data_IF_580865597030
#
_entry.id   IF_580865597030
#
_cell.length_a   1.000
_cell.length_b   1.000
_cell.length_c   1.000
_cell.angle_alpha   90.00
_cell.angle_beta   90.00
_cell.angle_gamma   90.00
#
_symmetry.space_group_name_H-M   'P 1'
#
loop_
_entity.id
_entity.type
_entity.pdbx_description
1 polymer ?
#
# COMPACT_ATOMS: atom_id res chain seq x y z
N UNK A 1 -23.45 11.06 11.52
CA UNK A 1 -22.65 12.40 11.49
C UNK A 1 -21.21 12.48 10.98
N UNK A 2 -21.01 13.00 9.10
CA UNK A 2 -19.66 12.48 8.86
C UNK A 2 -18.62 13.70 9.05
N UNK A 3 -17.80 13.64 9.78
CA UNK A 3 -16.75 14.77 10.10
C UNK A 3 -15.71 14.75 8.91
N UNK A 4 -16.18 15.55 7.75
CA UNK A 4 -15.17 15.98 6.92
C UNK A 4 -14.44 17.23 7.67
N UNK A 5 -13.02 16.54 8.04
CA UNK A 5 -12.31 16.90 8.93
C UNK A 5 -11.45 17.60 7.63
N UNK A 6 -11.78 19.09 7.38
CA UNK A 6 -10.56 20.11 6.37
C UNK A 6 -9.76 20.07 7.20
N UNK A 7 -8.55 19.77 7.70
CA UNK A 7 -7.59 20.23 8.34
C UNK A 7 -6.42 20.81 6.38
N UNK A 8 -5.69 21.58 6.68
CA UNK A 8 -4.65 21.99 6.27
C UNK A 8 -3.54 21.34 5.82
N UNK A 9 -3.41 20.48 4.98
CA UNK A 9 -2.70 18.83 5.20
C UNK A 9 -1.46 19.56 4.76
N UNK A 10 -0.39 19.17 5.91
CA UNK A 10 0.97 19.33 6.24
C UNK A 10 1.50 18.40 4.82
N UNK A 11 2.57 19.43 3.97
CA UNK A 11 3.27 18.15 3.08
C UNK A 11 3.22 16.78 3.38
N UNK A 12 3.85 16.68 4.85
CA UNK A 12 4.02 15.56 5.30
C UNK A 12 2.96 14.61 5.81
N UNK A 13 1.76 14.86 5.77
CA UNK A 13 0.60 14.08 6.39
C UNK A 13 -0.42 14.28 5.39
N UNK A 14 0.21 14.08 4.23
CA UNK A 14 -0.60 13.67 2.79
C UNK A 14 -0.88 12.37 2.66
N UNK A 15 -2.19 12.06 2.53
CA UNK A 15 -2.66 10.17 2.47
C UNK A 15 -2.28 9.67 3.58
N UNK A 16 -1.53 10.06 4.81
CA UNK A 16 -1.29 9.60 6.05
C UNK A 16 -2.54 9.58 6.98
N UNK A 17 -3.08 8.53 7.47
CA UNK A 17 -3.89 9.00 8.86
C UNK A 17 -3.54 7.75 9.68
N UNK A 18 -4.00 8.69 11.04
CA UNK A 18 -3.72 7.83 12.14
C UNK A 18 -4.48 6.96 12.78
N UNK A 19 -4.90 5.63 12.77
CA UNK A 19 -5.62 5.41 13.51
C UNK A 19 -5.36 4.64 15.15
N UNK A 20 -6.16 5.24 15.92
CA UNK A 20 -5.79 5.21 17.63
C UNK A 20 -6.40 3.46 18.02
N UNK A 21 -6.13 2.81 18.87
CA UNK A 21 -6.23 2.36 19.40
C UNK A 21 -7.73 2.10 19.99
N UNK A 22 -8.59 0.92 19.73
CA UNK A 22 -9.67 0.85 20.04
C UNK A 22 -9.77 -0.80 20.90
N UNK A 23 -11.09 -1.22 21.10
CA UNK A 23 -11.55 -2.10 21.61
C UNK A 23 -11.05 -3.72 21.00
N UNK A 24 -10.70 -3.51 19.53
CA UNK A 24 -11.05 -4.51 18.37
C UNK A 24 -9.93 -4.62 17.86
N UNK A 25 -8.98 -3.30 17.88
CA UNK A 25 -8.05 -3.13 16.63
C UNK A 25 -6.66 -2.06 17.46
N UNK A 26 -5.74 -2.66 17.64
CA UNK A 26 -4.31 -2.02 17.64
C UNK A 26 -3.83 -0.44 16.87
N UNK A 27 -3.75 0.33 17.29
CA UNK A 27 -3.05 1.67 16.21
C UNK A 27 -2.08 1.48 15.64
N UNK A 28 -2.26 2.12 14.68
CA UNK A 28 -1.72 2.55 13.17
C UNK A 28 -1.66 3.20 12.37
N UNK A 29 -0.72 3.30 11.18
CA UNK A 29 -0.63 4.45 10.06
C UNK A 29 -1.18 3.96 8.84
N UNK A 30 -2.49 4.68 8.64
CA UNK A 30 -3.08 4.09 6.92
C UNK A 30 -2.32 4.78 6.35
N UNK A 31 -1.69 4.43 5.10
CA UNK A 31 -1.97 5.04 3.87
C UNK A 31 -2.84 4.30 2.68
N UNK A 32 -3.90 5.91 2.14
CA UNK A 32 -4.85 5.83 1.60
C UNK A 32 -4.92 7.10 0.33
N UNK A 33 -4.79 6.70 -0.71
CA UNK A 33 -4.44 7.97 -1.84
C UNK A 33 -4.68 6.86 -2.97
N UNK A 34 -5.25 7.25 -4.14
CA UNK A 34 -5.68 7.09 -5.50
C UNK A 34 -4.77 7.26 -6.09
N UNK A 35 -4.34 6.26 -7.45
CA UNK A 35 -3.41 6.96 -8.44
C UNK A 35 -3.91 6.20 -9.68
N UNK A 36 -4.33 6.90 -11.07
CA UNK A 36 -4.42 5.61 -12.41
C UNK A 36 -5.43 5.01 -12.13
N UNK A 37 -6.69 5.07 -11.04
CA UNK A 37 -7.86 4.59 -10.86
C UNK A 37 -7.97 3.49 -10.23
N UNK A 38 -6.18 3.18 -9.53
CA UNK A 38 -6.20 2.64 -8.46
C UNK A 38 -5.99 3.29 -7.05
N UNK A 39 -6.72 1.91 -6.32
CA UNK A 39 -7.00 3.10 -4.47
C UNK A 39 -5.99 1.81 -4.23
N UNK A 40 -5.25 2.82 -3.39
CA UNK A 40 -3.83 2.07 -2.73
C UNK A 40 -4.52 2.48 -1.01
N UNK A 41 -4.77 1.29 -0.64
CA UNK A 41 -4.71 1.18 0.80
C UNK A 41 -3.64 0.92 1.79
N UNK A 42 -3.24 1.12 2.82
CA UNK A 42 -2.41 -0.49 3.40
C UNK A 42 -2.39 0.50 5.04
N UNK A 43 -2.31 -0.77 5.83
CA UNK A 43 -2.23 -0.20 7.52
C UNK A 43 -1.17 -0.68 7.42
N UNK A 44 -0.05 0.17 8.27
CA UNK A 44 0.82 0.11 9.68
C UNK A 44 0.75 0.57 10.77
N UNK A 45 0.78 -1.20 11.96
CA UNK A 45 0.24 -1.18 12.77
C UNK A 45 2.03 -1.24 13.84
N UNK A 46 1.18 -0.36 14.94
CA UNK A 46 2.50 0.02 15.97
C UNK A 46 2.63 -1.56 16.63
N UNK A 47 1.78 -2.34 16.47
CA UNK A 47 2.62 -3.73 17.18
C UNK A 47 3.19 -4.68 16.09
N UNK A 48 3.53 -4.01 14.79
CA UNK A 48 4.21 -4.25 14.16
C UNK A 48 5.88 -4.19 14.25
N UNK A 49 5.81 -2.57 13.81
CA UNK A 49 6.87 -1.62 13.91
C UNK A 49 7.40 -1.03 15.35
N UNK A 50 6.84 -1.54 16.59
CA UNK A 50 6.85 -1.57 17.81
C UNK A 50 6.49 -0.01 18.55
N UNK A 51 6.44 1.33 17.61
CA UNK A 51 6.25 2.64 18.46
C UNK A 51 4.85 3.25 16.98
N UNK A 52 4.63 4.27 17.65
CA UNK A 52 3.49 5.29 16.54
C UNK A 52 5.04 5.61 15.42
N UNK A 53 5.94 6.03 16.14
CA UNK A 53 6.60 7.00 15.45
C UNK A 53 7.40 5.99 14.54
N UNK A 54 7.77 4.87 14.43
CA UNK A 54 8.14 4.10 13.31
C UNK A 54 6.78 3.54 12.89
N UNK A 55 5.95 3.73 13.10
CA UNK A 55 4.89 3.01 12.37
C UNK A 55 4.67 4.16 11.17
N UNK A 56 4.71 5.54 11.38
CA UNK A 56 4.41 6.50 10.80
C UNK A 56 5.74 6.86 9.84
N UNK A 57 6.80 6.92 10.18
CA UNK A 57 8.16 6.54 8.98
C UNK A 57 7.83 5.47 8.04
N UNK A 58 7.41 4.17 8.54
CA UNK A 58 7.12 3.17 7.38
C UNK A 58 6.11 3.45 6.54
N UNK A 59 4.87 4.30 6.95
CA UNK A 59 3.85 4.39 6.55
C UNK A 59 4.11 5.31 4.82
N UNK A 60 5.14 6.44 5.77
CA UNK A 60 5.77 8.01 4.99
C UNK A 60 6.42 7.39 3.81
N UNK A 61 7.39 6.56 4.16
CA UNK A 61 8.25 5.50 3.14
C UNK A 61 7.63 4.83 2.51
N UNK A 62 6.29 4.30 2.86
CA UNK A 62 5.82 3.49 1.33
C UNK A 62 5.07 4.33 0.64
N UNK A 63 4.46 5.48 1.13
CA UNK A 63 3.66 6.34 0.57
C UNK A 63 4.33 6.89 -0.72
N UNK A 64 5.94 7.74 0.15
CA UNK A 64 6.63 8.00 -1.23
C UNK A 64 7.27 7.25 -2.08
N UNK A 65 7.32 5.93 -1.61
CA UNK A 65 7.44 4.86 -3.14
C UNK A 65 6.22 4.78 -3.67
N UNK A 66 5.20 4.48 -3.23
CA UNK A 66 3.97 4.76 -4.37
C UNK A 66 3.82 5.57 -5.52
N UNK A 67 4.38 6.99 -4.74
CA UNK A 67 3.95 8.27 -5.30
C UNK A 67 5.09 7.57 -6.44
N UNK A 68 6.28 8.28 -6.28
CA UNK A 68 7.60 7.92 -7.29
C UNK A 68 7.30 6.60 -8.17
N UNK A 69 6.47 6.15 -8.12
CA UNK A 69 6.44 4.47 -8.89
C UNK A 69 4.89 5.21 -9.72
N UNK A 70 3.85 5.81 -8.95
CA UNK A 70 2.51 5.70 -9.45
C UNK A 70 2.36 6.86 -9.85
N UNK A 71 2.75 7.73 -11.38
CA UNK A 71 2.95 9.25 -11.65
C UNK A 71 0.97 9.98 -11.25
N UNK A 72 0.59 10.75 -11.14
CA UNK A 72 -0.38 11.05 -11.13
C UNK A 72 -1.04 11.34 -12.56
N UNK A 73 -2.46 11.02 -12.92
CA UNK A 73 -2.97 11.02 -14.21
C UNK A 73 -2.70 12.45 -14.67
N UNK A 74 -2.02 12.80 -15.79
CA UNK A 74 -1.85 14.52 -16.60
C UNK A 74 -3.82 14.97 -17.07
N UNK A 75 -3.75 16.10 -16.68
CA UNK A 75 -4.65 16.81 -17.40
C UNK A 75 -5.03 16.24 -18.97
N UNK A 76 -4.26 15.75 -19.58
CA UNK A 76 -4.28 15.42 -20.99
C UNK A 76 -4.68 13.99 -21.18
N UNK A 77 -4.57 13.11 -20.05
CA UNK A 77 -4.67 11.31 -19.81
C UNK A 77 -6.25 11.57 -20.04
N UNK A 78 -6.92 12.72 -19.10
CA UNK A 78 -7.92 13.01 -18.72
C UNK A 78 -8.95 13.54 -19.68
N UNK A 79 -8.48 14.34 -20.47
CA UNK A 79 -9.31 14.85 -21.59
C UNK A 79 -9.41 14.21 -23.00
N UNK A 80 -8.35 12.96 -22.82
CA UNK A 80 -8.81 11.93 -23.99
C UNK A 80 -9.34 10.63 -23.22
N UNK A 81 -9.45 10.53 -22.37
CA UNK A 81 -10.25 9.23 -22.05
C UNK A 81 -11.37 9.42 -22.54
N UNK A 82 -12.05 8.06 -23.03
CA UNK A 82 -13.43 7.75 -23.87
C UNK A 82 -14.19 7.07 -22.99
N UNK A 83 -15.28 8.51 -23.16
CA UNK A 83 -16.60 8.00 -21.76
C UNK A 83 -17.43 6.84 -22.57
N UNK A 84 -17.75 5.29 -21.65
CA UNK A 84 -18.71 4.04 -22.32
C UNK A 84 -19.82 4.97 -23.02
N UNK A 85 -20.35 5.90 -22.89
CA UNK A 85 -21.35 6.64 -23.88
C UNK A 85 -21.10 7.21 -24.86
N UNK A 86 -19.82 7.70 -25.31
CA UNK A 86 -19.47 8.12 -26.33
C UNK A 86 -19.23 7.18 -27.51
N UNK A 87 -20.04 8.09 -28.87
CA UNK A 87 -20.43 7.43 -30.00
C UNK A 87 -19.91 7.91 -31.26
N UNK A 88 -19.19 9.10 -30.61
CA UNK A 88 -18.03 9.83 -32.03
C UNK A 88 -16.55 8.97 -31.84
N UNK A 89 -16.14 8.65 -31.37
CA UNK A 89 -14.65 7.59 -30.91
C UNK A 89 -13.48 8.61 -30.16
N UNK A 90 -13.92 9.67 -30.08
CA UNK A 90 -13.31 10.98 -29.27
C UNK A 90 -13.82 11.46 -28.21
N UNK A 91 -12.84 11.58 -27.86
CA UNK A 91 -13.70 11.96 -26.10
C UNK A 91 -13.75 13.53 -25.91
N UNK A 92 -14.68 14.14 -25.56
CA UNK A 92 -15.44 15.54 -25.63
C UNK A 92 -15.76 15.63 -27.25
N UNK A 93 -16.07 15.09 -27.79
CA UNK A 93 -16.88 15.28 -29.29
C UNK A 93 -17.92 14.73 -29.19
N UNK A 94 -19.28 14.78 -29.49
CA UNK A 94 -21.07 14.20 -29.17
C UNK A 94 -21.91 14.57 -30.77
N UNK A 95 -23.09 13.79 -30.80
CA UNK A 95 -23.82 14.24 -31.14
C UNK A 95 -24.52 14.93 -30.56
N UNK A 96 -25.41 15.95 -31.08
CA UNK A 96 -26.35 16.84 -30.09
C UNK A 96 -27.78 17.15 -30.93
N UNK A 97 -29.15 16.62 -30.34
CA UNK A 97 -30.16 16.98 -31.17
C UNK A 97 -30.63 18.56 -30.88
N UNK A 98 -31.31 19.14 -31.41
CA UNK A 98 -31.55 20.78 -31.07
C UNK A 98 -33.15 20.88 -31.34
N UNK A 99 -33.68 21.97 -31.39
CA UNK A 99 -35.63 21.83 -31.43
C UNK A 99 -35.12 22.00 -32.51
N UNK A 100 -34.77 22.26 -34.03
CA UNK A 100 -34.85 22.68 -35.03
C UNK A 100 -33.73 22.00 -36.07
N UNK A 101 -32.74 21.66 -35.40
CA UNK A 101 -31.06 21.45 -35.97
C UNK A 101 -30.56 20.09 -34.96
N UNK A 102 -29.97 19.61 -35.95
CA UNK A 102 -28.79 18.77 -35.22
C UNK A 102 -27.32 19.14 -35.46
N UNK A 103 -26.38 18.76 -34.57
CA UNK A 103 -25.03 19.62 -34.52
C UNK A 103 -24.36 18.57 -33.76
N UNK A 104 -22.83 18.63 -34.52
CA UNK A 104 -21.64 18.18 -33.27
C UNK A 104 -20.79 19.28 -32.70
N UNK A 105 -20.60 18.42 -31.16
CA UNK A 105 -20.56 19.28 -30.69
C UNK A 105 -18.69 18.95 -29.84
N UNK A 106 -18.03 19.98 -30.49
CA UNK A 106 -17.00 19.80 -29.27
C UNK A 106 -17.07 20.26 -27.82
N UNK A 107 -16.56 19.70 -26.76
CA UNK A 107 -16.35 20.50 -25.46
C UNK A 107 -14.80 19.83 -24.65
N UNK A 108 -14.50 20.49 -23.93
CA UNK A 108 -13.10 20.82 -23.01
C UNK A 108 -13.51 20.79 -21.85
N UNK A 109 -13.48 20.15 -20.60
CA UNK A 109 -13.49 20.52 -19.78
C UNK A 109 -12.41 20.15 -18.83
N UNK A 110 -11.59 21.65 -17.95
CA UNK A 110 -10.80 21.50 -17.21
C UNK A 110 -11.31 21.82 -15.84
N UNK A 111 -9.92 22.01 -14.92
CA UNK A 111 -10.38 22.43 -13.17
C UNK A 111 -10.54 24.61 -13.74
N UNK A 112 -10.27 24.64 -14.63
CA UNK A 112 -10.00 26.01 -14.81
C UNK A 112 -11.11 26.94 -15.90
N UNK A 113 -11.17 26.00 -16.79
CA UNK A 113 -11.52 26.04 -17.96
C UNK A 113 -12.70 25.62 -18.60
N UNK A 114 -14.01 25.42 -18.82
CA UNK A 114 -15.36 24.97 -19.94
C UNK A 114 -15.54 25.66 -21.22
N UNK A 115 -14.66 25.22 -22.40
CA UNK A 115 -14.89 25.27 -23.80
C UNK A 115 -16.11 24.45 -24.27
N UNK A 116 -16.72 24.98 -25.18
CA UNK A 116 -17.89 24.30 -25.48
C UNK A 116 -18.07 24.81 -26.92
N UNK A 117 -18.16 24.39 -28.13
CA UNK A 117 -18.51 24.77 -29.33
C UNK A 117 -19.48 23.63 -30.27
N UNK A 118 -20.32 24.19 -31.09
CA UNK A 118 -21.67 23.48 -31.95
C UNK A 118 -21.24 23.62 -33.60
N UNK A 119 -21.56 22.73 -34.31
CA UNK A 119 -21.32 23.00 -35.76
C UNK A 119 -22.47 22.45 -36.06
N UNK A 120 -23.48 23.00 -36.46
CA UNK A 120 -24.38 22.74 -37.33
C UNK A 120 -24.59 21.57 -38.18
N UNK A 121 -25.49 20.39 -38.64
CA UNK A 121 -25.48 19.72 -39.64
C UNK A 121 -26.32 20.22 -40.50
N UNK A 122 -27.21 21.06 -40.34
CA UNK A 122 -27.67 21.84 -41.51
C UNK A 122 -27.01 23.09 -42.10
N UNK A 123 -26.14 23.35 -41.78
CA UNK A 123 -25.28 24.18 -42.07
C UNK A 123 -24.14 23.73 -43.31
N UNK A 124 -24.01 22.72 -42.59
CA UNK A 124 -22.04 21.68 -43.27
C UNK A 124 -22.48 20.35 -42.91
N UNK A 125 -23.41 19.91 -43.59
CA UNK A 125 -23.42 18.53 -43.13
C UNK A 125 -23.18 17.75 -42.46
N UNK A 126 -23.60 16.29 -42.41
CA UNK A 126 -23.13 15.65 -41.34
C UNK A 126 -21.34 15.45 -40.86
N UNK A 127 -20.93 14.78 -42.31
CA UNK A 127 -19.55 14.26 -42.22
C UNK A 127 -18.79 15.76 -42.27
N UNK A 128 -19.01 16.85 -42.41
CA UNK A 128 -18.26 18.37 -42.10
C UNK A 128 -18.38 18.82 -40.83
N UNK A 129 -19.85 18.67 -40.41
CA UNK A 129 -20.13 18.70 -38.78
C UNK A 129 -19.21 18.28 -38.08
N UNK A 130 -18.97 16.63 -38.30
CA UNK A 130 -18.11 16.12 -37.25
C UNK A 130 -16.84 16.82 -37.68
N UNK A 131 -16.15 16.61 -38.81
CA UNK A 131 -14.67 17.09 -38.39
C UNK A 131 -14.07 17.88 -37.97
N UNK A 132 -14.70 19.17 -37.94
CA UNK A 132 -14.79 20.45 -37.56
C UNK A 132 -14.84 20.51 -36.42
N UNK A 133 -15.63 19.44 -35.34
CA UNK A 133 -15.87 19.16 -34.25
C UNK A 133 -14.43 18.38 -33.49
N UNK A 134 -13.96 17.77 -34.27
CA UNK A 134 -12.72 17.15 -34.18
C UNK A 134 -11.98 17.85 -34.30
N UNK A 135 -11.58 18.37 -35.61
CA UNK A 135 -10.91 19.58 -35.71
C UNK A 135 -9.99 20.70 -34.41
N UNK A 136 -11.25 21.19 -34.43
CA UNK A 136 -11.24 21.93 -33.14
C UNK A 136 -11.34 21.48 -31.48
N UNK A 137 -11.57 19.73 -31.75
CA UNK A 137 -11.36 19.36 -30.23
C UNK A 137 -9.86 19.15 -29.73
N UNK A 138 -9.41 18.77 -31.44
CA UNK A 138 -7.46 18.50 -31.44
C UNK A 138 -6.39 19.68 -30.97
N UNK A 139 -7.40 20.93 -31.73
CA UNK A 139 -6.71 22.31 -31.39
C UNK A 139 -6.79 22.50 -29.89
N UNK A 140 -7.91 22.36 -28.89
CA UNK A 140 -7.88 22.71 -27.76
C UNK A 140 -6.95 21.65 -27.01
N UNK A 141 -6.78 20.60 -27.14
CA UNK A 141 -5.81 19.44 -26.47
C UNK A 141 -4.50 19.92 -26.90
N UNK A 142 -4.16 20.50 -27.99
CA UNK A 142 -2.73 20.89 -28.37
C UNK A 142 -2.35 22.71 -27.39
N UNK A 143 -3.31 22.78 -27.43
CA UNK A 143 -3.33 24.24 -26.61
C UNK A 143 -3.14 24.11 -24.91
N UNK A 144 -3.46 22.72 -24.35
CA UNK A 144 -3.51 22.86 -23.39
C UNK A 144 -2.09 22.48 -22.68
N UNK A 145 -2.09 23.19 -21.84
CA UNK A 145 -0.77 23.08 -21.04
C UNK A 145 -0.55 21.76 -20.21
N UNK A 146 0.49 20.63 -20.58
CA UNK A 146 0.31 19.19 -19.40
C UNK A 146 0.91 19.56 -18.52
N UNK A 147 -0.17 19.06 -17.47
CA UNK A 147 0.00 19.48 -15.81
C UNK A 147 -0.53 18.06 -15.48
N UNK A 148 0.25 17.30 -14.56
CA UNK A 148 -0.02 16.34 -13.67
C UNK A 148 -1.08 16.76 -12.78
N UNK A 149 -2.52 16.07 -12.68
CA UNK A 149 -3.51 16.46 -11.92
C UNK A 149 -3.25 15.15 -10.30
N UNK A 150 -2.35 16.60 -9.57
CA UNK A 150 -2.18 16.33 -7.97
C UNK A 150 -3.16 17.36 -7.33
N UNK A 151 -3.67 16.27 -6.24
CA UNK A 151 -4.60 17.20 -5.30
C UNK A 151 -4.01 18.14 -4.04
N UNK A 152 -2.46 17.80 -3.96
CA UNK A 152 -1.43 18.27 -2.64
C UNK A 152 -0.61 19.24 -3.28
N UNK A 153 -0.06 20.00 -2.78
CA UNK A 153 1.02 20.47 -3.04
C UNK A 153 2.54 19.24 -2.75
N UNK A 154 2.59 18.71 -1.95
CA UNK A 154 3.68 17.27 -1.89
C UNK A 154 3.70 16.57 -3.03
N UNK A 155 2.56 15.83 -3.26
CA UNK A 155 1.87 15.21 -4.55
C UNK A 155 2.00 16.17 -6.21
N UNK A 156 2.32 17.59 -5.94
CA UNK A 156 2.75 18.02 -7.24
C UNK A 156 4.55 17.92 -7.18
N UNK A 157 5.14 18.09 -6.26
CA UNK A 157 6.21 18.39 -6.02
C UNK A 157 7.25 17.40 -6.16
N UNK A 158 6.64 16.41 -6.29
CA UNK A 158 7.07 14.56 -6.05
C UNK A 158 6.67 14.57 -7.38
N UNK A 159 5.52 14.78 -8.61
CA UNK A 159 5.54 14.77 -9.58
C UNK A 159 6.33 15.33 -10.66
N UNK A 160 6.30 16.70 -10.30
CA UNK A 160 7.26 17.62 -10.85
C UNK A 160 8.93 16.82 -10.97
N UNK A 161 9.17 16.26 -9.96
CA UNK A 161 10.55 15.86 -9.57
C UNK A 161 10.91 14.01 -10.37
N UNK A 162 9.89 13.36 -9.92
CA UNK A 162 9.74 12.32 -10.73
C UNK A 162 9.00 11.96 -12.11
N UNK A 163 8.71 13.19 -12.73
CA UNK A 163 8.08 12.68 -13.99
C UNK A 163 8.08 13.79 -14.72
N UNK A 164 8.51 14.63 -14.48
CA UNK A 164 9.12 16.20 -15.09
C UNK A 164 9.24 16.05 -16.77
N UNK A 165 10.33 14.56 -16.87
CA UNK A 165 10.23 14.14 -18.73
C UNK A 165 8.96 13.87 -19.29
N UNK A 166 8.01 13.33 -18.56
CA UNK A 166 6.63 12.82 -19.17
C UNK A 166 5.70 13.80 -19.49
N UNK A 167 6.13 15.48 -19.30
CA UNK A 167 5.26 16.70 -19.95
C UNK A 167 5.71 16.77 -20.92
N UNK A 168 6.53 16.48 -21.73
CA UNK A 168 6.61 16.90 -23.03
C UNK A 168 5.45 16.28 -23.96
N UNK A 169 5.20 17.37 -24.67
CA UNK A 169 4.21 17.61 -25.73
C UNK A 169 5.04 15.98 -26.51
N UNK A 170 3.63 14.92 -26.94
CA UNK A 170 3.90 13.91 -27.73
C UNK A 170 3.70 14.72 -28.79
N UNK A 171 3.94 14.64 -30.32
CA UNK A 171 3.95 15.31 -31.50
C UNK A 171 3.34 14.11 -32.33
N UNK A 172 1.81 14.95 -32.65
CA UNK A 172 0.57 14.29 -33.90
C UNK A 172 0.16 12.48 -33.34
N UNK A 173 0.19 12.65 -32.34
CA UNK A 173 -0.23 11.42 -31.94
C UNK A 173 -1.38 12.02 -30.60
N UNK A 174 -2.79 11.43 -30.48
CA UNK A 174 -3.48 11.38 -29.11
C UNK A 174 -2.64 10.72 -27.91
N UNK A 175 -2.73 11.48 -26.97
CA UNK A 175 -1.98 11.23 -25.94
C UNK A 175 -2.17 9.57 -25.46
N UNK A 176 -1.37 8.60 -25.38
CA UNK A 176 -2.08 7.03 -24.99
C UNK A 176 -1.90 7.38 -23.31
N UNK A 177 -2.41 6.50 -22.86
CA UNK A 177 -2.36 6.49 -21.11
C UNK A 177 -0.60 6.09 -21.10
N UNK A 178 0.28 6.85 -20.39
CA UNK A 178 1.55 6.12 -20.18
C UNK A 178 1.57 4.49 -19.19
N UNK A 179 0.79 4.37 -18.83
CA UNK A 179 0.94 3.62 -18.18
C UNK A 179 -0.42 2.68 -17.97
N UNK A 180 -0.51 1.42 -18.42
CA UNK A 180 -1.70 0.71 -18.02
C UNK A 180 -2.27 0.38 -16.70
N UNK A 181 -3.10 0.15 -16.39
CA UNK A 181 -3.58 -0.08 -15.13
C UNK A 181 -3.61 -1.88 -14.58
N UNK A 182 -3.06 -2.83 -15.84
CA UNK A 182 -2.25 -3.80 -15.44
C UNK A 182 -0.57 -3.65 -14.88
N UNK A 183 0.08 -2.67 -15.63
CA UNK A 183 1.14 -2.03 -15.15
C UNK A 183 1.24 -1.68 -14.16
N UNK A 184 0.77 -0.58 -13.70
CA UNK A 184 0.33 -0.08 -12.54
C UNK A 184 0.03 -0.98 -11.36
N UNK A 185 -0.54 -1.85 -11.72
CA UNK A 185 -1.12 -2.97 -10.63
C UNK A 185 0.35 -3.60 -9.93
N UNK A 186 1.05 -3.84 -10.98
CA UNK A 186 2.28 -5.00 -10.78
C UNK A 186 3.07 -4.22 -10.34
N UNK A 187 3.31 -2.80 -10.53
CA UNK A 187 4.55 -2.06 -9.52
C UNK A 187 3.61 -1.89 -8.05
N UNK A 188 2.43 -1.67 -8.51
CA UNK A 188 2.05 -1.38 -6.40
C UNK A 188 2.28 -2.67 -5.97
N UNK A 189 1.94 -4.01 -6.75
CA UNK A 189 2.70 -5.25 -5.83
C UNK A 189 4.00 -5.80 -5.22
N UNK A 190 4.88 -4.34 -6.51
CA UNK A 190 6.23 -5.02 -6.23
C UNK A 190 6.96 -4.26 -5.04
N UNK A 191 6.13 -2.93 -4.64
CA UNK A 191 6.35 -2.31 -3.61
C UNK A 191 5.76 -2.65 -2.28
N UNK A 192 4.54 -3.23 -2.16
CA UNK A 192 3.93 -4.35 -1.57
C UNK A 192 4.83 -5.57 -1.10
N UNK A 193 5.26 -6.13 -2.00
CA UNK A 193 6.33 -7.33 -1.61
C UNK A 193 7.92 -6.78 -0.51
N UNK A 194 8.18 -6.08 -1.38
CA UNK A 194 9.53 -5.17 -0.77
C UNK A 194 9.55 -4.40 0.46
N UNK A 195 8.26 -3.90 0.96
CA UNK A 195 7.89 -3.47 2.22
C UNK A 195 7.48 -4.61 3.44
N UNK A 196 6.68 -6.26 2.57
CA UNK A 196 6.13 -6.98 3.33
C UNK A 196 7.54 -7.25 3.97
N UNK A 197 9.18 -7.72 2.58
CA UNK A 197 10.33 -8.03 3.34
C UNK A 197 11.10 -7.37 4.34
N UNK A 198 10.80 -6.17 4.18
CA UNK A 198 11.14 -5.32 5.42
C UNK A 198 10.77 -5.16 6.91
N UNK A 199 9.34 -5.74 6.89
CA UNK A 199 8.71 -5.61 7.94
C UNK A 199 9.73 -6.32 9.58
N UNK A 200 9.89 -5.60 10.62
CA UNK A 200 10.89 -5.99 11.56
C UNK A 200 10.71 -7.36 11.56
N UNK A 201 11.39 -8.70 12.06
CA UNK A 201 11.60 -10.12 12.32
C UNK A 201 10.72 -10.26 13.84
N UNK A 202 9.97 -10.85 14.27
CA UNK A 202 9.41 -11.33 15.43
C UNK A 202 9.24 -12.76 16.02
N UNK A 203 9.13 -12.72 17.02
CA UNK A 203 8.73 -14.17 17.46
C UNK A 203 7.74 -14.49 18.78
N UNK A 204 7.00 -14.92 18.35
CA UNK A 204 5.79 -15.48 19.05
C UNK A 204 6.05 -17.04 19.95
N UNK A 205 6.03 -17.29 21.00
CA UNK A 205 6.20 -18.23 21.57
C UNK A 205 5.43 -18.21 22.70
N UNK A 206 4.68 -19.20 22.52
CA UNK A 206 3.43 -19.91 23.86
C UNK A 206 3.50 -20.91 23.82
N UNK A 207 4.04 -21.12 25.46
CA UNK A 207 3.37 -22.53 25.92
C UNK A 207 2.78 -22.82 26.70
N UNK A 208 1.35 -23.71 26.92
CA UNK A 208 0.55 -23.68 28.00
C UNK A 208 -0.20 -24.99 28.07
N UNK A 209 -0.70 -24.97 29.15
CA UNK A 209 -1.55 -26.60 28.84
C UNK A 209 -3.10 -25.99 28.46
N UNK A 210 -3.48 -26.98 27.85
CA UNK A 210 -5.60 -26.59 27.58
C UNK A 210 -6.11 -27.92 28.09
N UNK A 211 -5.63 -28.88 28.20
CA UNK A 211 -6.13 -30.20 28.57
C UNK A 211 -4.93 -30.78 29.45
N UNK A 212 -5.43 -31.38 30.27
CA UNK A 212 -5.45 -32.53 31.45
C UNK A 212 -3.96 -33.56 30.97
N UNK A 213 -2.64 -33.07 31.33
CA UNK A 213 -2.23 -34.19 31.25
C UNK A 213 -1.04 -33.97 29.48
N UNK A 214 -1.63 -32.79 29.09
CA UNK A 214 -1.18 -31.90 27.17
C UNK A 214 -0.43 -30.50 27.54
N UNK A 215 1.41 -30.77 27.23
CA UNK A 215 1.25 -29.20 27.22
C UNK A 215 1.66 -28.48 24.98
N UNK A 216 0.71 -27.57 25.23
CA UNK A 216 1.32 -27.31 23.96
C UNK A 216 1.97 -26.44 23.75
N UNK A 217 3.15 -25.95 22.90
CA UNK A 217 4.55 -25.59 22.20
C UNK A 217 3.60 -24.84 20.92
N UNK A 218 3.65 -23.64 21.01
CA UNK A 218 3.48 -22.71 19.84
C UNK A 218 4.66 -22.25 19.25
N UNK A 219 5.28 -22.10 17.82
CA UNK A 219 6.36 -21.15 17.95
C UNK A 219 5.66 -20.26 16.80
N UNK A 220 5.74 -18.74 16.28
CA UNK A 220 5.46 -18.58 15.04
C UNK A 220 6.56 -17.30 14.49
N UNK A 221 6.97 -16.97 13.37
CA UNK A 221 7.63 -15.96 13.06
C UNK A 221 7.04 -14.61 12.98
N UNK A 222 5.72 -15.04 13.71
CA UNK A 222 4.88 -13.71 13.29
C UNK A 222 4.68 -12.68 11.92
N UNK A 223 5.45 -13.35 11.13
CA UNK A 223 5.54 -12.82 9.75
C UNK A 223 3.80 -12.63 8.92
N UNK A 224 4.26 -12.57 7.28
CA UNK A 224 3.44 -12.46 6.40
C UNK A 224 4.05 -12.86 5.21
N UNK A 225 3.45 -13.83 4.63
CA UNK A 225 2.57 -15.05 5.36
C UNK A 225 3.16 -15.49 6.52
N UNK A 226 2.75 -16.07 7.61
CA UNK A 226 3.34 -16.43 9.23
C UNK A 226 3.70 -17.35 8.64
N UNK A 227 5.03 -18.03 9.27
CA UNK A 227 5.96 -19.36 9.33
C UNK A 227 5.11 -19.97 11.03
N UNK A 228 4.59 -20.85 11.34
CA UNK A 228 4.13 -21.45 12.43
C UNK A 228 4.09 -22.90 12.77
N UNK A 229 4.13 -23.41 13.83
CA UNK A 229 3.91 -24.79 14.16
C UNK A 229 3.39 -24.53 15.61
N UNK A 230 2.76 -25.70 15.57
CA UNK A 230 2.01 -26.27 17.27
C UNK A 230 2.63 -27.95 17.72
N UNK A 231 2.99 -28.28 18.49
CA UNK A 231 3.58 -29.37 19.19
C UNK A 231 2.85 -29.43 20.16
N UNK A 232 2.41 -30.53 20.86
CA UNK A 232 1.97 -31.09 21.70
C UNK A 232 2.76 -32.20 22.60
N UNK A 233 3.42 -32.01 23.61
CA UNK A 233 3.88 -32.86 24.65
C UNK A 233 3.27 -33.57 25.55
N UNK A 234 3.22 -34.93 26.05
CA UNK A 234 2.83 -35.66 26.98
C UNK A 234 3.13 -35.61 27.83
N UNK A 235 2.49 -34.46 29.43
CA UNK A 235 3.44 -34.38 30.49
C UNK A 235 2.63 -35.57 31.28
N UNK A 236 2.25 -36.66 31.15
CA UNK A 236 1.94 -37.66 32.77
C UNK A 236 3.03 -38.58 32.87
N UNK A 237 3.79 -38.32 31.97
CA UNK A 237 4.87 -39.35 32.51
C UNK A 237 6.31 -39.04 33.11
N UNK A 238 6.42 -37.77 33.13
CA UNK A 238 7.84 -37.38 33.49
C UNK A 238 7.54 -35.78 34.59
N UNK A 239 8.50 -35.60 35.14
CA UNK A 239 8.19 -34.63 35.90
C UNK A 239 8.20 -33.60 35.44
N UNK A 240 7.66 -32.04 36.02
CA UNK A 240 7.42 -30.86 35.05
C UNK A 240 8.43 -30.33 34.45
N UNK A 241 9.72 -30.17 35.47
CA UNK A 241 11.46 -30.41 34.72
C UNK A 241 11.43 -30.44 33.51
N UNK A 242 11.65 -31.70 33.77
CA UNK A 242 11.88 -32.84 32.29
C UNK A 242 11.30 -32.33 30.93
N UNK A 243 9.72 -32.25 31.49
CA UNK A 243 8.92 -31.88 30.23
C UNK A 243 8.91 -30.55 29.89
N UNK A 244 9.14 -29.08 30.65
CA UNK A 244 10.29 -28.12 30.50
C UNK A 244 11.27 -27.93 29.68
N UNK A 245 11.91 -28.95 29.66
CA UNK A 245 13.07 -29.28 28.89
C UNK A 245 13.33 -29.24 27.98
N UNK A 246 12.25 -30.83 27.71
CA UNK A 246 11.45 -31.01 26.25
C UNK A 246 11.04 -30.02 25.49
N UNK A 247 9.95 -29.18 26.54
CA UNK A 247 9.77 -27.81 25.55
C UNK A 247 10.84 -26.84 25.05
N UNK A 248 11.33 -26.13 25.86
CA UNK A 248 12.88 -26.01 25.70
C UNK A 248 13.58 -26.28 24.10
N UNK A 249 13.67 -27.26 24.44
CA UNK A 249 14.16 -28.22 23.05
C UNK A 249 13.56 -28.00 21.62
N UNK A 250 12.19 -28.17 21.74
CA UNK A 250 11.27 -27.93 20.92
C UNK A 250 11.25 -26.67 20.35
N UNK A 251 11.32 -25.86 21.16
CA UNK A 251 11.14 -24.39 20.88
C UNK A 251 12.82 -23.98 20.07
N UNK A 252 14.03 -24.13 20.87
CA UNK A 252 15.03 -23.96 19.79
C UNK A 252 15.02 -24.97 18.83
N UNK A 253 14.57 -25.59 18.54
CA UNK A 253 15.04 -26.33 17.53
C UNK A 253 13.93 -25.97 16.16
N UNK A 254 12.41 -25.36 16.35
CA UNK A 254 11.77 -24.29 15.44
C UNK A 254 11.80 -23.02 15.42
N UNK A 255 13.09 -22.80 16.50
CA UNK A 255 12.99 -21.51 16.35
C UNK A 255 14.26 -21.53 14.61
N UNK A 256 14.99 -22.10 15.36
CA UNK A 256 16.56 -22.49 14.40
C UNK A 256 16.06 -22.75 13.20
N UNK A 257 15.05 -23.51 12.66
CA UNK A 257 14.29 -23.73 11.69
C UNK A 257 13.42 -22.43 10.75
N UNK A 258 12.75 -21.50 11.57
CA UNK A 258 12.68 -20.71 11.23
C UNK A 258 13.31 -19.48 11.09
N UNK A 259 14.36 -19.28 11.72
CA UNK A 259 15.23 -18.04 11.76
C UNK A 259 16.81 -18.99 11.38
N UNK A 260 17.59 -19.22 12.71
CA UNK A 260 18.79 -19.70 12.16
C UNK A 260 19.35 -20.25 14.01
N UNK A 261 20.54 -20.24 14.32
CA UNK A 261 20.92 -21.01 15.56
C UNK A 261 20.77 -19.76 16.73
N UNK A 262 21.64 -18.70 15.50
CA UNK A 262 21.42 -16.96 16.39
C UNK A 262 20.71 -16.61 17.53
N UNK A 263 19.57 -16.95 16.39
CA UNK A 263 17.88 -15.97 17.40
C UNK A 263 17.81 -17.23 18.16
N UNK A 264 17.81 -18.29 17.63
CA UNK A 264 17.43 -19.74 18.75
C UNK A 264 18.25 -19.04 20.39
N UNK A 265 19.43 -19.30 19.88
CA UNK A 265 20.27 -19.07 21.09
C UNK A 265 19.95 -17.68 22.41
N UNK A 266 19.88 -16.54 21.01
CA UNK A 266 19.51 -15.64 21.84
C UNK A 266 18.07 -15.63 22.63
N UNK A 267 16.95 -16.32 22.21
CA UNK A 267 15.99 -16.10 22.97
C UNK A 267 15.97 -16.96 23.95
N UNK A 268 16.79 -18.17 24.05
CA UNK A 268 17.13 -19.25 25.48
C UNK A 268 18.06 -18.59 26.33
N UNK A 269 19.04 -17.86 26.25
CA UNK A 269 19.20 -17.22 26.79
C UNK A 269 18.78 -15.96 27.64
N UNK A 270 18.07 -15.13 26.84
CA UNK A 270 17.73 -14.08 27.27
C UNK A 270 16.33 -13.95 28.13
N UNK A 271 15.42 -15.13 27.50
CA UNK A 271 14.08 -15.56 27.87
C UNK A 271 14.00 -16.74 28.06
N UNK A 272 14.27 -17.90 27.30
CA UNK A 272 13.83 -19.30 27.66
C UNK A 272 13.95 -19.88 28.89
N UNK A 273 15.37 -19.52 29.72
CA UNK A 273 15.86 -20.10 30.80
C UNK A 273 14.94 -19.70 31.79
N UNK A 274 14.37 -18.10 32.03
CA UNK A 274 13.52 -17.83 32.94
C UNK A 274 12.21 -18.40 33.17
N UNK A 275 11.79 -18.33 32.32
CA UNK A 275 10.34 -18.81 31.50
C UNK A 275 9.66 -19.85 31.53
N UNK A 276 10.82 -20.77 31.48
CA UNK A 276 10.70 -22.10 31.86
C UNK A 276 11.40 -23.02 32.61
N UNK A 277 11.37 -22.11 33.72
CA UNK A 277 12.21 -22.17 35.05
C UNK A 277 10.77 -23.38 35.62
N UNK A 278 11.12 -24.64 36.24
CA UNK A 278 10.04 -25.11 37.10
C UNK A 278 9.74 -24.14 38.15
N UNK A 279 10.52 -23.67 38.38
CA UNK A 279 10.29 -22.78 39.98
C UNK A 279 9.50 -21.56 39.76
N UNK A 280 9.08 -21.08 38.68
CA UNK A 280 8.31 -19.81 38.16
C UNK A 280 7.27 -20.10 37.06
N UNK A 281 7.05 -21.66 35.92
CA UNK A 281 6.41 -21.45 35.40
C UNK A 281 5.27 -22.27 36.06
N UNK A 282 3.71 -21.35 35.25
CA UNK A 282 2.46 -21.80 35.69
C UNK A 282 1.76 -22.66 35.14
N UNK A 283 1.75 -24.09 35.00
CA UNK A 283 0.93 -24.52 33.67
C UNK A 283 -0.51 -24.27 33.21
N UNK A 284 -1.33 -23.23 34.16
CA UNK A 284 -2.70 -22.79 34.05
C UNK A 284 -2.83 -21.54 33.62
N UNK A 285 -1.68 -20.59 34.18
CA UNK A 285 -1.24 -19.64 32.93
C UNK A 285 -0.84 -19.63 31.27
N UNK A 286 0.47 -20.42 31.83
CA UNK A 286 0.97 -20.64 30.37
C UNK A 286 1.94 -19.28 30.48
N UNK A 287 2.67 -19.78 29.23
CA UNK A 287 3.72 -18.62 28.81
C UNK A 287 3.29 -17.79 27.75
N UNK A 288 3.17 -16.71 27.01
CA UNK A 288 2.49 -16.37 25.83
C UNK A 288 3.49 -14.89 25.76
N UNK A 289 4.47 -15.19 24.39
CA UNK A 289 5.26 -13.75 24.73
C UNK A 289 6.01 -13.83 22.70
N UNK A 290 5.32 -12.13 22.64
CA UNK A 290 5.22 -11.80 21.16
C UNK A 290 6.83 -10.65 21.39
N UNK A 291 8.37 -10.64 20.29
CA UNK A 291 9.44 -10.45 20.80
C UNK A 291 9.37 -9.66 19.51
N UNK A 292 10.34 -8.59 19.22
CA UNK A 292 10.72 -7.88 18.35
C UNK A 292 12.57 -8.96 18.48
N UNK A 293 12.56 -9.81 17.40
CA UNK A 293 14.36 -10.64 17.11
C UNK A 293 14.98 -9.38 16.46
N UNK A 294 16.35 -8.78 16.91
CA UNK A 294 18.00 -7.94 16.62
C UNK A 294 17.50 -8.44 15.34
N UNK A 295 17.64 -7.40 14.16
CA UNK A 295 17.48 -7.49 12.77
C UNK A 295 19.16 -8.15 12.30
N UNK A 296 19.95 -7.79 12.60
CA UNK A 296 21.41 -8.62 13.17
C UNK A 296 21.56 -9.60 12.96
N UNK A 297 20.41 -10.42 13.61
CA UNK A 297 20.76 -11.61 14.39
C UNK A 297 19.65 -12.82 13.44
N UNK A 298 18.48 -11.81 12.84
CA UNK A 298 17.56 -12.58 11.97
C UNK A 298 18.03 -12.59 10.52
N UNK A 299 18.88 -11.69 9.89
CA UNK A 299 18.93 -11.61 8.81
C UNK A 299 20.92 -11.11 8.49
N UNK A 300 21.69 -12.14 9.14
CA UNK A 300 22.79 -11.79 8.83
C UNK A 300 23.62 -11.54 7.85
N UNK A 301 23.94 -9.86 7.60
CA UNK A 301 24.11 -9.68 5.94
C UNK A 301 23.56 -8.56 5.71
N UNK A 302 22.63 -7.75 6.09
CA UNK A 302 22.27 -6.20 6.21
C UNK A 302 22.65 -5.91 7.32
N UNK A 303 23.54 -4.78 7.00
CA UNK A 303 24.08 -3.14 7.42
C UNK A 303 22.87 -2.37 7.74
N UNK A 304 22.97 -1.87 9.26
CA UNK A 304 22.27 -0.59 8.98
C UNK A 304 22.40 0.81 8.25
N UNK A 305 22.31 0.78 7.00
CA UNK A 305 22.67 1.12 6.02
C UNK A 305 21.94 1.43 4.91
N UNK A 306 20.78 2.12 5.10
CA UNK A 306 19.67 2.25 4.55
C UNK A 306 19.13 3.93 4.92
N UNK A 307 20.80 4.88 4.21
CA UNK A 307 20.58 6.14 4.20
C UNK A 307 19.86 6.41 2.90
N UNK A 308 18.80 6.92 2.65
CA UNK A 308 17.77 7.50 1.41
C UNK A 308 18.26 9.08 1.37
N UNK A 309 19.44 8.82 0.75
CA UNK A 309 19.50 10.28 0.15
C UNK A 309 18.52 10.49 -1.63
#
# INVERSE_FOLDING_TARGET
MVNNTTSADSSDTYALLREEHNENHGAGWWVNLRRRGIRVVRLFKDSIYGSPQASFEQAKAYRDAVISVLPPATNHEQAVLLRKNNKSGISGVRHVEMAEDEAWEATLLTRTENKREKFSVRKYGEGEAKAMAIALRRKWLEELPVKHLAYAEHSEDMARQYFGDQLAPVSDVLPEVSITKTEAKARLDAINAHFDALRPPRLRVRVRSYQEGRLSVYVSDAGFPAQSKLIQINIKRLSLGENLANAGKQISDLITAFYNASVSDWFMQNYGKSLLDPGNFCLDKGLNVLLHIPVQLAKPGLSNTVSFE
#
